data_IF_332143892034
#
_entry.id   IF_332143892034
#
_cell.length_a   1.000
_cell.length_b   1.000
_cell.length_c   1.000
_cell.angle_alpha   90.00
_cell.angle_beta   90.00
_cell.angle_gamma   90.00
#
_symmetry.space_group_name_H-M   'P 1'
#
loop_
_entity.id
_entity.type
_entity.pdbx_description
1 polymer ?
#
# COMPACT_ATOMS: atom_id res chain seq x y z
N UNK A 1 69.16 -21.23 24.34
CA UNK A 1 67.98 -21.20 24.25
C UNK A 1 66.90 -20.56 24.37
N UNK A 2 66.21 -19.71 22.82
CA UNK A 2 65.39 -19.36 23.01
C UNK A 2 64.06 -19.73 22.69
N UNK A 3 63.00 -19.74 23.19
CA UNK A 3 61.78 -19.89 23.55
C UNK A 3 60.68 -19.19 22.86
N UNK A 4 60.26 -19.56 21.76
CA UNK A 4 59.89 -18.59 21.29
C UNK A 4 58.22 -18.80 21.04
N UNK A 5 57.75 -17.76 21.54
CA UNK A 5 56.35 -17.63 22.56
C UNK A 5 55.52 -17.27 20.56
N UNK A 6 54.22 -17.69 20.56
CA UNK A 6 53.71 -17.82 19.30
C UNK A 6 52.29 -17.93 20.17
N UNK A 7 52.11 -16.24 19.91
CA UNK A 7 50.46 -15.98 19.94
C UNK A 7 49.49 -16.11 18.87
N UNK A 8 48.23 -16.87 19.42
CA UNK A 8 46.90 -17.08 18.76
C UNK A 8 46.71 -15.66 18.09
N UNK A 9 46.74 -15.35 16.69
CA UNK A 9 45.36 -14.27 16.28
C UNK A 9 44.22 -14.73 16.38
N UNK A 10 43.08 -13.88 17.27
CA UNK A 10 41.79 -14.08 17.57
C UNK A 10 41.46 -13.09 16.14
N UNK A 11 41.05 -13.48 15.17
CA UNK A 11 40.19 -13.48 14.39
C UNK A 11 38.77 -12.68 14.87
N UNK A 12 38.75 -11.49 14.89
CA UNK A 12 37.07 -10.56 14.93
C UNK A 12 36.25 -11.19 13.86
N UNK A 13 35.35 -12.39 13.81
CA UNK A 13 34.63 -12.62 12.64
C UNK A 13 33.54 -10.97 13.39
N UNK A 14 33.36 -10.08 12.35
CA UNK A 14 32.31 -9.09 12.48
C UNK A 14 30.90 -9.52 11.79
N UNK A 15 30.31 -9.95 12.97
CA UNK A 15 28.61 -10.26 12.29
C UNK A 15 28.03 -8.67 11.91
N UNK A 16 27.90 -8.93 10.83
CA UNK A 16 27.13 -6.86 10.29
C UNK A 16 25.70 -7.71 10.08
N UNK A 17 24.44 -7.26 11.42
CA UNK A 17 23.53 -7.73 11.14
C UNK A 17 22.81 -6.75 10.28
N UNK A 18 22.00 -7.41 8.97
CA UNK A 18 21.28 -6.98 8.01
C UNK A 18 20.13 -7.06 8.82
N UNK A 19 20.08 -5.81 9.28
CA UNK A 19 18.16 -5.13 9.44
C UNK A 19 17.62 -5.54 8.24
N UNK A 20 16.70 -6.34 8.02
CA UNK A 20 15.34 -6.63 7.21
C UNK A 20 14.48 -5.31 7.48
N UNK A 21 14.18 -4.44 6.95
CA UNK A 21 13.12 -3.20 6.96
C UNK A 21 12.09 -4.31 6.79
N UNK A 22 11.77 -4.44 7.72
CA UNK A 22 9.95 -5.44 7.43
C UNK A 22 9.24 -4.15 6.82
N UNK A 23 8.23 -4.39 5.85
CA UNK A 23 7.69 -3.41 5.43
C UNK A 23 6.28 -3.24 6.35
N UNK A 24 5.99 -1.93 7.06
CA UNK A 24 5.28 -1.70 8.11
C UNK A 24 4.28 -2.46 7.80
N UNK A 25 3.61 -3.59 8.90
CA UNK A 25 2.70 -4.82 8.85
C UNK A 25 1.51 -4.04 9.20
N UNK A 26 0.44 -4.12 8.96
CA UNK A 26 -0.64 -3.37 9.29
C UNK A 26 -1.24 -3.85 11.08
N UNK A 27 -1.60 -2.18 11.33
CA UNK A 27 -1.28 -2.24 13.02
C UNK A 27 -3.06 -2.91 13.02
N UNK A 28 -3.24 -3.42 14.28
CA UNK A 28 -4.82 -4.05 14.37
C UNK A 28 -5.54 -3.20 14.22
N UNK A 29 -5.26 -1.79 14.92
CA UNK A 29 -5.95 -0.46 14.76
C UNK A 29 -6.32 0.31 13.52
N UNK A 30 -7.46 -0.27 12.69
CA UNK A 30 -7.40 0.73 11.73
C UNK A 30 -8.49 1.67 11.90
N UNK A 31 -9.14 2.87 12.64
CA UNK A 31 -9.92 3.81 12.84
C UNK A 31 -9.78 4.78 12.05
N UNK A 32 -7.88 5.04 12.20
CA UNK A 32 -7.38 6.42 11.54
C UNK A 32 -7.52 5.81 9.65
N UNK A 33 -7.39 4.91 9.66
CA UNK A 33 -7.35 4.43 8.18
C UNK A 33 -9.29 4.99 7.99
N UNK A 34 -10.07 4.35 8.92
CA UNK A 34 -11.47 4.43 9.13
C UNK A 34 -12.05 5.74 8.58
N UNK A 35 -11.26 6.45 9.43
CA UNK A 35 -11.65 8.02 9.04
C UNK A 35 -10.98 8.85 8.06
N UNK A 36 -10.05 8.66 7.51
CA UNK A 36 -9.31 9.06 7.08
C UNK A 36 -10.23 8.61 5.36
N UNK A 37 -10.60 7.42 5.58
CA UNK A 37 -11.52 7.19 4.40
C UNK A 37 -12.60 7.91 4.09
N UNK A 38 -13.60 7.86 4.98
CA UNK A 38 -14.32 8.66 5.47
C UNK A 38 -14.48 10.15 4.65
N UNK A 39 -13.78 11.14 5.57
CA UNK A 39 -13.08 12.08 4.93
C UNK A 39 -12.43 12.61 3.21
N UNK A 40 -12.27 11.78 2.96
CA UNK A 40 -10.70 11.83 1.85
C UNK A 40 -11.53 10.91 0.53
N UNK A 41 -12.02 9.77 0.46
CA UNK A 41 -12.28 8.93 -0.33
C UNK A 41 -13.80 8.70 -0.19
N UNK A 42 -14.67 8.93 0.88
CA UNK A 42 -15.85 8.06 1.16
C UNK A 42 -16.96 9.42 -0.12
N UNK A 43 -16.20 9.77 -0.63
CA UNK A 43 -17.28 10.67 -1.27
C UNK A 43 -17.68 10.30 -2.53
N UNK A 44 -16.40 9.48 -3.21
CA UNK A 44 -16.75 8.53 -4.86
C UNK A 44 -16.36 7.52 -4.45
N UNK A 45 -16.08 6.91 -3.40
CA UNK A 45 -16.12 5.25 -2.67
C UNK A 45 -17.02 4.72 -2.25
N UNK A 46 -16.96 3.18 -2.21
CA UNK A 46 -17.81 2.75 -1.13
C UNK A 46 -17.18 1.41 -0.58
N UNK A 47 -16.74 0.63 0.58
CA UNK A 47 -16.65 -0.32 0.97
C UNK A 47 -17.46 -1.61 1.60
N UNK A 48 -19.01 -0.79 0.88
CA UNK A 48 -20.02 -1.79 1.28
C UNK A 48 -20.03 -2.82 0.25
N UNK A 49 -20.23 -3.90 0.64
CA UNK A 49 -20.51 -5.08 -0.32
C UNK A 49 -21.96 -4.71 -1.31
N UNK A 50 -21.39 -4.61 -2.38
CA UNK A 50 -22.83 -4.43 -4.02
C UNK A 50 -23.53 -3.21 -3.65
N UNK A 51 -22.65 -1.80 -2.85
CA UNK A 51 -22.64 -0.55 -3.27
C UNK A 51 -22.48 0.03 -4.85
N UNK A 52 -23.19 0.33 -5.77
CA UNK A 52 -22.81 0.88 -6.79
C UNK A 52 -23.76 2.09 -7.34
N UNK A 53 -23.14 2.67 -8.63
CA UNK A 53 -23.81 4.16 -8.38
C UNK A 53 -22.26 5.41 -8.04
N UNK A 54 -21.50 4.63 -7.64
CA UNK A 54 -20.60 5.82 -7.24
C UNK A 54 -20.03 6.47 -8.00
N UNK A 55 -19.21 7.66 -7.98
CA UNK A 55 -18.42 7.95 -9.01
C UNK A 55 -16.80 7.47 -8.87
N UNK A 56 -16.70 6.26 -8.07
CA UNK A 56 -15.42 5.54 -8.26
C UNK A 56 -15.64 4.01 -8.42
N UNK A 57 -14.84 3.00 -8.18
CA UNK A 57 -15.61 1.85 -8.16
C UNK A 57 -15.40 1.71 -6.71
N UNK A 58 -16.18 0.64 -6.44
CA UNK A 58 -16.56 0.24 -5.27
C UNK A 58 -15.21 -0.33 -4.56
N UNK A 59 -15.06 -0.08 -3.16
CA UNK A 59 -13.22 -0.60 -2.67
C UNK A 59 -13.41 -2.10 -1.52
N UNK A 60 -14.67 -2.67 -1.92
CA UNK A 60 -14.79 -3.63 -1.13
C UNK A 60 -13.99 -4.77 -1.62
N UNK A 61 -13.30 -5.52 -0.70
CA UNK A 61 -12.51 -6.95 -1.46
C UNK A 61 -11.37 -6.20 -2.72
N UNK A 62 -10.99 -5.04 -2.36
CA UNK A 62 -10.22 -4.37 -3.28
C UNK A 62 -8.91 -4.79 -2.77
N UNK A 63 -8.71 -5.50 -1.89
CA UNK A 63 -7.02 -5.70 -1.64
C UNK A 63 -6.86 -7.40 -2.58
N UNK A 64 -5.62 -7.40 -3.53
CA UNK A 64 -5.62 -8.86 -4.27
C UNK A 64 -6.63 -8.48 -5.49
N UNK A 65 -7.31 -7.50 -5.78
CA UNK A 65 -8.12 -7.61 -7.13
C UNK A 65 -6.94 -6.45 -7.88
N UNK A 66 -7.14 -7.10 -9.21
CA UNK A 66 -6.61 -7.01 -10.48
C UNK A 66 -6.70 -5.34 -10.60
N UNK A 67 -6.18 -4.31 -10.95
CA UNK A 67 -6.41 -3.17 -11.32
C UNK A 67 -7.27 -3.06 -12.86
N UNK A 68 -8.70 -1.90 -12.59
CA UNK A 68 -9.70 -2.29 -13.75
C UNK A 68 -10.87 -3.32 -13.74
N UNK A 69 -10.82 -4.25 -12.92
CA UNK A 69 -11.55 -5.46 -12.89
C UNK A 69 -12.72 -5.47 -12.52
N UNK A 70 -13.10 -4.71 -11.66
CA UNK A 70 -14.73 -4.91 -10.75
C UNK A 70 -15.33 -4.81 -11.79
N UNK A 71 -16.50 -5.88 -11.99
CA UNK A 71 -17.53 -5.99 -12.98
C UNK A 71 -17.86 -4.32 -13.14
N UNK A 72 -18.82 -4.03 -14.29
CA UNK A 72 -20.04 -3.12 -13.83
C UNK A 72 -19.03 -1.58 -13.42
N UNK A 73 -18.30 -1.63 -13.32
CA UNK A 73 -17.53 0.04 -13.24
C UNK A 73 -16.61 0.24 -14.50
N UNK A 74 -17.05 1.49 -14.77
CA UNK A 74 -15.95 1.83 -16.58
C UNK A 74 -14.47 2.09 -16.32
N UNK A 75 -13.73 1.95 -16.07
CA UNK A 75 -12.37 2.54 -15.67
C UNK A 75 -11.91 2.86 -16.94
N UNK A 76 -10.41 4.15 -16.49
CA UNK A 76 -10.61 4.25 -18.14
C UNK A 76 -9.21 2.99 -18.50
N UNK A 77 -8.92 3.38 -19.53
CA UNK A 77 -7.99 2.26 -20.05
C UNK A 77 -6.68 2.63 -19.89
N UNK A 78 -6.16 3.09 -18.68
CA UNK A 78 -4.57 3.26 -18.41
C UNK A 78 -4.84 2.57 -17.06
N UNK A 79 -5.95 2.10 -16.31
CA UNK A 79 -6.28 1.63 -15.32
C UNK A 79 -6.16 0.01 -15.30
N UNK A 80 -6.85 -0.16 -16.23
CA UNK A 80 -6.78 -1.45 -17.17
C UNK A 80 -5.92 -2.26 -17.20
N UNK A 81 -4.69 -1.19 -18.22
CA UNK A 81 -3.60 -1.59 -18.66
C UNK A 81 -2.38 -1.61 -17.60
N UNK A 82 -2.25 -0.52 -16.40
CA UNK A 82 -1.57 -0.80 -15.18
C UNK A 82 -1.49 -2.26 -14.27
N UNK A 83 -1.84 -2.93 -14.82
CA UNK A 83 -1.69 -4.97 -14.58
C UNK A 83 -1.26 -4.99 -13.22
N UNK A 84 -1.59 -4.20 -12.40
CA UNK A 84 -0.96 -4.77 -10.85
C UNK A 84 -2.12 -5.41 -9.77
N UNK A 85 -2.06 -6.22 -8.85
CA UNK A 85 -2.91 -6.62 -8.04
C UNK A 85 -2.76 -5.77 -6.75
N UNK A 86 -3.99 -5.39 -6.12
CA UNK A 86 -3.72 -3.90 -5.41
C UNK A 86 -3.57 -4.73 -3.90
N UNK A 87 -2.09 -4.19 -3.36
CA UNK A 87 -1.83 -4.19 -2.19
C UNK A 87 -1.63 -3.28 -1.40
N UNK A 88 -1.05 -2.97 -0.21
CA UNK A 88 -0.60 -2.27 0.90
C UNK A 88 0.28 -0.94 -0.04
N UNK A 89 1.23 -1.38 -0.87
CA UNK A 89 2.30 -0.71 -1.28
C UNK A 89 1.72 0.40 -2.65
N UNK A 90 1.21 -0.19 -3.10
CA UNK A 90 0.82 0.25 -4.90
C UNK A 90 -0.95 1.17 -4.64
N UNK A 91 -1.45 1.18 -3.62
CA UNK A 91 -2.55 1.34 -3.16
C UNK A 91 -1.88 2.64 -2.33
N UNK A 92 -1.01 2.98 -1.83
CA UNK A 92 -0.09 3.88 -0.98
C UNK A 92 0.43 4.78 -2.36
N UNK A 93 1.12 4.54 -3.09
CA UNK A 93 1.44 4.42 -4.45
C UNK A 93 0.21 5.75 -5.25
N UNK A 94 -0.31 4.97 -5.41
CA UNK A 94 -1.73 5.58 -6.29
C UNK A 94 -2.57 6.47 -5.73
N UNK A 95 -2.27 6.18 -4.16
CA UNK A 95 -3.21 7.85 -3.45
C UNK A 95 -2.53 8.84 -2.65
N UNK A 96 -0.82 8.70 -3.39
CA UNK A 96 -0.14 9.79 -3.01
C UNK A 96 -0.09 10.52 -4.00
N UNK A 97 -0.26 10.29 -5.41
CA UNK A 97 -0.77 11.09 -6.78
C UNK A 97 -1.67 10.27 -7.78
N UNK A 98 -2.84 10.27 -7.81
CA UNK A 98 -2.90 9.16 -8.64
C UNK A 98 -2.69 9.32 -10.17
N UNK A 99 -2.15 10.36 -10.91
CA UNK A 99 -1.74 10.88 -12.10
C UNK A 99 -0.80 10.75 -12.19
N UNK A 100 0.36 10.92 -11.32
CA UNK A 100 1.92 10.25 -11.64
C UNK A 100 1.86 8.82 -11.48
N UNK A 101 1.17 8.13 -11.04
CA UNK A 101 1.08 6.13 -11.06
C UNK A 101 0.38 6.06 -11.92
N UNK A 102 -0.71 6.30 -12.87
CA UNK A 102 -1.74 5.68 -13.36
C UNK A 102 -1.91 6.87 -14.17
N UNK A 103 -0.72 7.61 -14.92
CA UNK A 103 -1.27 8.44 -16.45
C UNK A 103 -2.70 8.10 -17.38
N UNK A 104 -3.54 9.12 -16.85
CA UNK A 104 -4.66 9.22 -18.00
C UNK A 104 -5.98 8.24 -16.93
N UNK A 105 -5.77 8.52 -15.93
CA UNK A 105 -6.78 7.37 -15.07
C UNK A 105 -8.10 8.94 -14.57
N UNK A 106 -8.91 7.83 -14.77
CA UNK A 106 -10.04 8.86 -14.17
C UNK A 106 -10.59 9.56 -13.10
N UNK A 107 -9.41 9.17 -11.93
CA UNK A 107 -9.44 9.27 -10.90
C UNK A 107 -9.24 10.85 -10.01
N UNK A 108 -10.06 12.05 -10.07
CA UNK A 108 -9.60 13.17 -10.04
C UNK A 108 -9.26 13.68 -8.90
N UNK A 109 -8.60 12.59 -8.07
CA UNK A 109 -7.76 12.96 -6.76
C UNK A 109 -6.34 13.91 -6.84
N UNK A 110 -6.13 14.94 -5.96
CA UNK A 110 -4.99 15.27 -5.66
C UNK A 110 -3.79 14.58 -4.98
N UNK A 111 -4.20 13.59 -4.07
CA UNK A 111 -3.07 13.23 -3.54
C UNK A 111 -3.52 13.20 -1.83
N UNK A 112 -3.09 12.37 -1.41
CA UNK A 112 -3.28 12.31 -0.04
C UNK A 112 -1.57 12.59 0.62
N UNK A 113 -1.44 13.71 1.63
CA UNK A 113 -0.14 14.30 1.68
C UNK A 113 0.65 13.18 3.20
N UNK A 114 0.06 12.94 3.63
CA UNK A 114 0.65 12.43 4.86
C UNK A 114 0.76 10.70 4.63
N UNK A 115 2.25 10.40 4.80
CA UNK A 115 2.70 8.76 4.62
C UNK A 115 1.40 8.29 5.52
N UNK A 116 1.61 8.20 6.69
CA UNK A 116 1.07 7.65 7.97
C UNK A 116 -0.29 7.57 7.50
N UNK A 117 -1.30 8.61 7.15
CA UNK A 117 -1.99 8.35 6.54
C UNK A 117 -2.90 7.39 5.46
N UNK A 118 -1.71 7.26 4.64
CA UNK A 118 -2.10 6.48 3.47
C UNK A 118 -1.55 4.62 3.77
N UNK A 119 -0.88 5.01 4.73
CA UNK A 119 -0.65 3.44 5.10
C UNK A 119 -1.66 3.05 5.97
N UNK A 120 -2.54 3.72 6.64
CA UNK A 120 -3.79 3.34 7.79
C UNK A 120 -4.82 3.58 6.89
N UNK A 121 -5.37 3.95 5.16
CA UNK A 121 -6.52 3.78 4.13
C UNK A 121 -6.02 2.80 4.08
N UNK A 122 -5.01 1.97 3.44
CA UNK A 122 -4.44 0.86 2.74
C UNK A 122 -4.38 -0.33 3.78
N UNK A 123 -4.34 -0.19 4.87
CA UNK A 123 -4.39 -1.18 6.11
C UNK A 123 -6.36 -1.36 6.34
N UNK A 124 -6.62 -0.32 6.13
CA UNK A 124 -8.03 -0.16 6.52
C UNK A 124 -9.31 -0.74 5.29
N UNK A 125 -8.60 -0.94 3.92
CA UNK A 125 -9.04 -1.27 2.78
C UNK A 125 -8.60 -2.53 2.97
N UNK A 126 -7.62 -3.26 3.43
CA UNK A 126 -7.14 -4.77 3.82
C UNK A 126 -8.41 -5.59 4.56
N UNK A 127 -9.27 -5.02 5.44
CA UNK A 127 -10.03 -5.34 6.06
C UNK A 127 -11.40 -5.58 5.33
N UNK A 128 -11.69 -5.21 4.29
CA UNK A 128 -13.43 -4.31 3.90
C UNK A 128 -12.84 -5.83 2.83
N UNK A 129 -13.26 -6.91 3.58
CA UNK A 129 -14.11 -8.44 2.39
C UNK A 129 -14.83 -9.04 2.76
#
# INVERSE_FOLDING_TARGET
MFTSLRLPLIGLLSFTLVQVVSAAECAPDTRRGAEVFANECSVCHAVTKGTTGMMGPNLFGVYGRKSGSLPGFSYSQAMRDKDVDWQAENITQLITQPQAYVPGTYMPYMGLASADDRQAVACFLKEQH
#
